data_IF_364147673798
#
_entry.id   IF_364147673798
#
_cell.length_a   1.000
_cell.length_b   1.000
_cell.length_c   1.000
_cell.angle_alpha   90.00
_cell.angle_beta   90.00
_cell.angle_gamma   90.00
#
_symmetry.space_group_name_H-M   'P 1'
#
loop_
_entity.id
_entity.type
_entity.pdbx_description
1 polymer ?
#
# COMPACT_ATOMS: atom_id res chain seq x y z
N UNK A 1 -17.53 6.68 11.47
CA UNK A 1 -16.45 6.84 12.30
C UNK A 1 -16.12 8.04 13.23
N UNK A 2 -16.75 9.05 13.27
CA UNK A 2 -16.88 9.76 13.96
C UNK A 2 -17.39 9.89 15.64
N UNK A 3 -18.78 8.70 15.34
CA UNK A 3 -19.24 8.38 16.76
C UNK A 3 -18.08 7.14 17.36
N UNK A 4 -17.45 6.65 16.40
CA UNK A 4 -16.47 5.47 16.87
C UNK A 4 -14.86 5.68 17.57
N UNK A 5 -14.67 6.69 17.58
CA UNK A 5 -13.19 7.38 17.50
C UNK A 5 -13.59 8.85 19.02
N UNK A 6 -14.71 8.95 19.44
CA UNK A 6 -15.04 9.60 20.26
C UNK A 6 -14.17 9.07 21.78
N UNK A 7 -14.04 8.11 22.29
CA UNK A 7 -13.36 7.32 23.05
C UNK A 7 -12.26 6.40 22.93
N UNK A 8 -11.92 6.41 21.79
CA UNK A 8 -10.51 5.85 22.00
C UNK A 8 -8.92 6.56 21.79
N UNK A 9 -8.38 5.62 22.28
CA UNK A 9 -6.95 6.55 22.86
C UNK A 9 -6.12 5.99 20.91
N UNK A 10 -6.16 5.01 19.85
CA UNK A 10 -5.49 4.46 19.23
C UNK A 10 -6.30 4.36 17.98
N UNK A 11 -6.49 4.77 16.75
CA UNK A 11 -6.96 4.68 15.49
C UNK A 11 -5.38 3.99 14.19
N UNK A 12 -6.46 2.86 13.93
CA UNK A 12 -5.64 2.21 12.99
C UNK A 12 -6.37 2.05 12.00
N UNK A 13 -6.28 2.72 10.52
CA UNK A 13 -6.16 2.98 9.55
C UNK A 13 -5.73 2.41 8.09
N UNK A 14 -6.48 2.60 6.96
CA UNK A 14 -5.93 1.50 6.17
C UNK A 14 -5.96 2.91 4.51
N UNK A 15 -7.28 3.12 4.63
CA UNK A 15 -7.66 4.09 3.66
C UNK A 15 -8.56 4.91 3.90
N UNK A 16 -9.35 4.89 5.08
CA UNK A 16 -9.87 5.92 6.02
C UNK A 16 -9.35 7.55 5.86
N UNK A 17 -10.22 8.22 5.63
CA UNK A 17 -9.73 9.80 6.04
C UNK A 17 -9.60 10.19 6.98
N UNK A 18 -8.69 10.75 7.89
CA UNK A 18 -8.25 11.40 8.93
C UNK A 18 -8.56 13.05 8.87
N UNK A 19 -9.21 13.49 8.75
CA UNK A 19 -9.11 14.97 9.02
C UNK A 19 -9.42 15.79 10.22
N UNK A 20 -9.82 17.01 9.87
CA UNK A 20 -9.67 17.80 11.47
C UNK A 20 -11.10 17.27 12.30
N UNK A 21 -12.27 17.20 11.51
CA UNK A 21 -13.22 16.53 12.04
C UNK A 21 -13.43 15.24 12.67
N UNK A 22 -12.33 14.53 12.17
CA UNK A 22 -12.28 13.22 12.70
C UNK A 22 -11.14 13.29 13.93
N UNK A 23 -10.20 14.39 13.80
CA UNK A 23 -9.46 14.56 15.15
C UNK A 23 -10.34 15.27 16.43
N UNK A 24 -10.99 16.17 15.93
CA UNK A 24 -11.75 17.19 17.20
C UNK A 24 -12.46 16.05 17.57
N UNK A 25 -13.49 15.05 16.96
CA UNK A 25 -14.03 14.42 17.59
C UNK A 25 -13.58 13.32 18.66
N UNK A 26 -12.65 12.83 18.11
CA UNK A 26 -11.49 11.68 18.89
C UNK A 26 -10.83 12.71 20.31
N UNK A 27 -11.13 12.99 21.24
CA UNK A 27 -10.68 13.58 22.33
C UNK A 27 -9.47 12.98 23.33
N UNK A 28 -9.74 11.71 23.17
CA UNK A 28 -8.58 10.79 23.80
C UNK A 28 -7.15 10.19 23.09
N UNK A 29 -7.53 10.56 21.58
CA UNK A 29 -6.79 10.02 20.94
C UNK A 29 -5.08 10.33 21.03
N UNK A 30 -4.18 9.30 20.79
CA UNK A 30 -2.73 9.69 20.80
C UNK A 30 -1.90 9.67 19.71
N UNK A 31 -2.56 8.12 18.98
CA UNK A 31 -2.18 7.70 17.67
C UNK A 31 -2.68 7.72 16.51
N UNK A 32 -2.73 7.84 15.46
CA UNK A 32 -3.01 7.31 14.47
C UNK A 32 -2.29 6.82 13.76
N UNK A 33 -2.65 5.07 13.74
CA UNK A 33 -1.33 4.38 12.43
C UNK A 33 -2.07 4.07 11.00
N UNK A 34 -1.64 4.41 10.21
CA UNK A 34 -1.62 3.77 8.59
C UNK A 34 -1.30 2.70 8.33
N UNK A 35 -1.60 1.77 8.25
CA UNK A 35 -1.75 0.24 7.82
C UNK A 35 -1.34 0.61 5.66
N UNK A 36 -0.30 1.27 6.03
CA UNK A 36 0.50 1.08 4.34
C UNK A 36 1.92 2.04 4.15
N UNK A 37 2.25 2.81 3.07
CA UNK A 37 3.50 3.18 3.07
C UNK A 37 3.19 4.91 3.15
N UNK A 38 2.13 4.90 2.27
CA UNK A 38 1.72 6.25 1.95
C UNK A 38 0.73 6.85 3.29
N UNK A 39 0.52 8.11 3.34
CA UNK A 39 -0.38 8.49 4.20
C UNK A 39 -0.85 10.04 3.79
N UNK A 40 -1.34 10.59 2.67
CA UNK A 40 -2.03 11.00 1.65
C UNK A 40 -3.27 11.47 2.87
N UNK A 41 -4.28 10.21 3.01
CA UNK A 41 -5.48 10.68 3.84
C UNK A 41 -5.46 10.86 4.92
N UNK A 42 -3.90 10.93 5.61
CA UNK A 42 -4.41 11.58 7.58
C UNK A 42 -3.73 13.29 6.96
N UNK A 43 -4.34 13.99 7.65
CA UNK A 43 -4.35 15.58 8.13
C UNK A 43 -3.03 15.60 8.79
N UNK A 44 -1.55 15.83 8.30
CA UNK A 44 -1.13 16.17 9.65
C UNK A 44 -0.57 16.91 10.29
N UNK A 45 -0.89 18.10 9.85
CA UNK A 45 -1.10 19.68 10.31
C UNK A 45 -1.83 19.56 11.15
N UNK A 46 -3.21 18.83 10.68
CA UNK A 46 -4.52 19.02 12.26
C UNK A 46 -3.95 17.91 13.14
N UNK A 47 -3.42 17.01 12.86
CA UNK A 47 -2.82 15.92 13.89
C UNK A 47 -2.05 16.55 14.59
N UNK A 48 -0.93 17.37 14.34
CA UNK A 48 -0.09 18.12 14.97
C UNK A 48 -0.34 18.91 15.69
N UNK A 49 -1.53 19.40 15.75
CA UNK A 49 -2.40 20.37 16.47
C UNK A 49 -3.39 20.22 17.17
N UNK A 50 -3.43 19.01 17.66
CA UNK A 50 -4.24 18.09 18.11
C UNK A 50 -3.41 17.35 19.74
N UNK A 51 -2.23 17.04 18.91
CA UNK A 51 -0.72 16.55 19.44
C UNK A 51 -0.79 14.94 19.44
N UNK A 52 -1.50 14.69 18.31
CA UNK A 52 -1.88 13.46 18.14
C UNK A 52 -0.76 12.97 16.88
N UNK A 53 -0.19 11.88 17.59
CA UNK A 53 1.71 10.96 16.87
C UNK A 53 0.81 10.39 15.68
N UNK A 54 0.98 10.27 14.63
CA UNK A 54 1.02 9.91 13.16
C UNK A 54 2.28 8.61 12.32
N UNK A 55 1.91 7.38 12.32
CA UNK A 55 2.83 6.54 11.75
C UNK A 55 2.29 5.92 10.91
N UNK A 56 3.34 5.47 10.11
CA UNK A 56 3.02 4.74 9.00
C UNK A 56 3.37 3.54 8.79
N UNK A 57 3.62 2.42 8.17
CA UNK A 57 4.29 1.14 7.96
C UNK A 57 5.10 1.32 6.91
N UNK A 58 6.52 1.97 6.64
CA UNK A 58 7.07 2.08 5.54
C UNK A 58 7.96 0.98 5.16
N UNK A 59 8.16 0.42 3.95
CA UNK A 59 8.99 -0.33 3.75
C UNK A 59 7.89 -1.87 3.82
N UNK A 60 6.70 -2.48 4.51
CA UNK A 60 5.87 -3.52 4.54
C UNK A 60 5.50 -3.65 2.98
N UNK A 61 5.32 -3.09 1.88
CA UNK A 61 5.21 -3.32 0.66
C UNK A 61 6.26 -3.59 -0.41
N UNK A 62 7.97 -3.89 0.73
CA UNK A 62 9.19 -4.07 -0.87
C UNK A 62 9.05 -5.31 -0.91
N UNK A 63 8.87 -6.38 -0.29
CA UNK A 63 8.73 -7.83 -1.23
C UNK A 63 7.63 -7.36 -2.23
N UNK A 64 6.16 -7.55 -2.02
CA UNK A 64 5.71 -7.31 -2.49
C UNK A 64 5.78 -6.81 -4.08
N UNK A 65 6.30 -5.62 -3.86
CA UNK A 65 7.21 -4.48 -5.12
C UNK A 65 7.48 -5.39 -5.62
N UNK A 66 8.65 -5.74 -5.20
CA UNK A 66 9.81 -6.80 -5.80
C UNK A 66 9.52 -7.43 -6.69
N UNK A 67 8.74 -8.60 -6.17
CA UNK A 67 7.79 -9.93 -6.76
C UNK A 67 6.82 -9.14 -8.13
N UNK A 68 6.20 -7.95 -7.95
CA UNK A 68 5.51 -7.33 -9.16
C UNK A 68 6.50 -7.17 -10.24
N UNK A 69 7.53 -6.22 -9.61
CA UNK A 69 8.43 -6.04 -11.01
C UNK A 69 9.19 -6.96 -11.88
N UNK A 70 9.40 -8.21 -11.14
CA UNK A 70 10.16 -9.46 -11.21
C UNK A 70 9.15 -10.07 -12.31
N UNK A 71 7.76 -10.13 -11.61
CA UNK A 71 6.39 -10.76 -12.19
C UNK A 71 6.57 -9.95 -13.91
N UNK A 72 6.18 -8.45 -13.66
CA UNK A 72 6.06 -7.70 -15.13
C UNK A 72 6.90 -7.62 -15.96
N UNK A 73 8.39 -7.49 -15.40
CA UNK A 73 9.37 -7.91 -16.33
C UNK A 73 9.72 -9.31 -17.11
N UNK A 74 9.13 -10.79 -16.66
CA UNK A 74 8.98 -11.85 -17.62
C UNK A 74 7.79 -10.91 -18.53
N UNK A 75 6.51 -10.93 -18.08
CA UNK A 75 5.58 -10.66 -19.03
C UNK A 75 5.75 -9.71 -19.85
N UNK A 76 6.53 -8.93 -19.63
CA UNK A 76 6.99 -7.76 -21.15
C UNK A 76 7.66 -8.65 -21.66
N UNK A 77 9.04 -9.47 -21.07
CA UNK A 77 9.79 -9.99 -22.05
C UNK A 77 9.50 -11.18 -22.78
N UNK A 78 8.18 -11.86 -22.37
CA UNK A 78 7.54 -12.69 -22.91
C UNK A 78 6.34 -12.22 -23.96
N UNK A 79 6.39 -10.66 -24.20
CA UNK A 79 5.70 -10.10 -25.08
C UNK A 79 4.20 -10.73 -24.83
N UNK A 80 4.35 -10.13 -23.55
CA UNK A 80 2.61 -10.20 -22.62
C UNK A 80 2.11 -11.59 -22.58
N UNK A 81 2.40 -12.97 -23.15
CA UNK A 81 1.82 -13.87 -23.33
C UNK A 81 1.32 -14.07 -24.66
N UNK A 82 1.68 -13.03 -25.80
CA UNK A 82 0.85 -13.06 -26.73
C UNK A 82 1.67 -13.69 -27.90
N UNK A 83 2.47 -14.88 -27.52
CA UNK A 83 3.57 -15.82 -28.36
C UNK A 83 2.31 -16.72 -29.15
N UNK A 84 2.84 -16.42 -30.00
CA UNK A 84 2.43 -18.18 -31.23
C UNK A 84 2.31 -19.49 -30.74
N UNK A 85 1.56 -20.66 -30.99
CA UNK A 85 2.65 -21.50 -30.72
C UNK A 85 3.71 -22.08 -30.92
N UNK A 86 4.57 -22.26 -29.87
CA UNK A 86 5.94 -22.99 -30.22
C UNK A 86 5.41 -23.85 -31.17
N UNK A 87 7.03 -24.75 -31.80
CA UNK A 87 7.24 -25.91 -32.52
C UNK A 87 7.59 -26.54 -31.24
N UNK A 88 7.31 -28.31 -31.73
CA UNK A 88 8.22 -29.08 -31.32
C UNK A 88 9.88 -29.25 -31.36
N UNK A 89 10.58 -29.16 -30.53
CA UNK A 89 11.97 -28.99 -30.32
C UNK A 89 12.55 -30.72 -30.61
N UNK A 90 12.14 -31.45 -30.21
CA UNK A 90 12.35 -32.76 -30.32
C UNK A 90 13.00 -33.33 -31.89
N UNK A 91 14.04 -33.57 -31.85
CA UNK A 91 14.61 -34.40 -33.27
C UNK A 91 14.57 -32.81 -34.77
N UNK A 92 15.14 -31.65 -34.09
CA UNK A 92 15.78 -30.54 -34.86
C UNK A 92 17.32 -30.69 -34.34
N UNK A 93 18.03 -30.86 -35.37
CA UNK A 93 19.44 -30.38 -35.62
C UNK A 93 19.64 -29.02 -35.41
N UNK A 94 20.03 -28.19 -34.93
CA UNK A 94 20.70 -27.36 -34.67
C UNK A 94 21.34 -26.84 -35.55
N UNK A 95 21.74 -26.90 -36.92
CA UNK A 95 22.90 -26.19 -37.63
C UNK A 95 23.15 -25.19 -37.19
N UNK A 96 24.30 -24.35 -36.88
CA UNK A 96 24.39 -23.13 -36.99
C UNK A 96 25.23 -22.98 -38.13
#
# INVERSE_FOLDING_TARGET
>A
MLEAVKDVDALIIRSDKVDVDVLSAAKNLKIVVRAGAGYDNVDLDAATGHNVCVMNTPGQNSNAVAELVFGLLIYVIRNFYAGTAGIELRGKNWAC
#
